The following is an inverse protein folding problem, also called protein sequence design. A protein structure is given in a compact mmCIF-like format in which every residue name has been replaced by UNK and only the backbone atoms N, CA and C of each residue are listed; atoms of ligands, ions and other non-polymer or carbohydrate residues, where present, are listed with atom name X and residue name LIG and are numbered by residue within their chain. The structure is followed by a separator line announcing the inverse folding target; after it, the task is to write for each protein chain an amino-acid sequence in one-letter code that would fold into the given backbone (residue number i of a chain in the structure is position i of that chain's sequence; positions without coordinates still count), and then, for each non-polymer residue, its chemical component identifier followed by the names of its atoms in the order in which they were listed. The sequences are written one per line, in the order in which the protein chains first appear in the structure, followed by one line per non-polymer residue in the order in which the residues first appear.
data_IF_071970116762
#
_entry.id   IF_071970116762
#
_cell.length_a   1.000
_cell.length_b   1.000
_cell.length_c   1.000
_cell.angle_alpha   90.00
_cell.angle_beta   90.00
_cell.angle_gamma   90.00
#
_symmetry.space_group_name_H-M   'P 1'
#
loop_
_entity.id
_entity.type
_entity.pdbx_description
1 polymer ?
#
# COMPACT_ATOMS: atom_id res chain seq x y z
N UNK A 1 -70.29 9.77 29.17
CA UNK A 1 -69.35 8.71 28.91
C UNK A 1 -68.80 7.95 30.18
N UNK A 2 -69.54 6.76 30.14
CA UNK A 2 -69.36 6.22 31.47
C UNK A 2 -68.10 4.91 31.31
N UNK A 3 -67.07 5.45 32.04
CA UNK A 3 -65.85 4.77 32.24
C UNK A 3 -65.97 3.81 33.19
N UNK A 4 -65.71 2.13 32.50
CA UNK A 4 -66.32 1.54 33.49
C UNK A 4 -65.10 0.43 34.17
N UNK A 5 -64.31 1.15 35.29
CA UNK A 5 -63.15 0.54 35.95
C UNK A 5 -63.88 -0.52 36.77
N UNK A 6 -63.30 -1.69 36.49
CA UNK A 6 -63.31 -2.62 37.28
C UNK A 6 -61.58 -2.94 38.26
N UNK A 7 -61.10 -3.56 38.90
CA UNK A 7 -60.38 -3.68 39.87
C UNK A 7 -59.05 -4.42 39.07
N UNK A 8 -59.68 -4.88 38.02
CA UNK A 8 -58.34 -5.94 37.35
C UNK A 8 -57.98 -5.08 36.02
N UNK A 9 -59.01 -4.19 35.14
CA UNK A 9 -58.77 -3.61 33.74
C UNK A 9 -60.39 -2.41 34.18
N UNK A 10 -59.36 -1.45 32.78
CA UNK A 10 -60.01 -0.27 32.57
C UNK A 10 -60.45 -0.70 30.92
N UNK A 11 -62.36 -0.46 30.36
CA UNK A 11 -62.36 -0.75 29.25
C UNK A 11 -63.09 0.82 28.54
N UNK A 12 -62.50 0.66 27.71
CA UNK A 12 -62.55 2.07 26.85
C UNK A 12 -63.83 1.63 25.37
N UNK A 13 -64.56 2.68 25.33
CA UNK A 13 -65.67 1.94 24.09
C UNK A 13 -64.96 1.81 22.53
N UNK A 14 -64.41 2.68 22.27
CA UNK A 14 -63.50 3.11 20.89
C UNK A 14 -62.19 3.78 21.32
N UNK A 15 -61.16 3.14 20.82
CA UNK A 15 -59.52 3.77 20.77
C UNK A 15 -59.17 3.23 19.41
N UNK A 16 -60.05 4.01 18.26
CA UNK A 16 -59.56 3.95 16.85
C UNK A 16 -59.84 5.73 16.15
N UNK A 17 -58.51 5.99 15.35
CA UNK A 17 -58.34 6.63 14.05
C UNK A 17 -56.80 6.42 13.40
N UNK A 18 -56.40 5.80 14.21
CA UNK A 18 -54.86 5.48 14.10
C UNK A 18 -54.18 4.21 13.72
N UNK A 19 -53.66 4.13 12.62
CA UNK A 19 -52.93 2.60 12.01
C UNK A 19 -51.81 2.69 12.87
N UNK A 20 -51.23 3.86 13.62
CA UNK A 20 -49.82 3.41 13.70
C UNK A 20 -49.90 3.33 15.50
N UNK A 21 -51.02 3.39 15.84
CA UNK A 21 -51.41 3.18 17.56
C UNK A 21 -51.89 1.44 17.81
N UNK A 22 -51.42 1.44 18.50
CA UNK A 22 -51.72 0.52 19.63
C UNK A 22 -52.62 -0.92 19.32
N UNK A 23 -52.45 -1.95 18.30
CA UNK A 23 -53.74 -2.57 18.29
C UNK A 23 -54.48 -3.13 19.02
N UNK A 24 -55.37 -3.62 19.55
CA UNK A 24 -56.87 -3.78 19.77
C UNK A 24 -56.27 -4.95 20.69
N UNK A 25 -56.54 -4.51 22.22
CA UNK A 25 -56.49 -5.70 23.13
C UNK A 25 -56.35 -5.75 24.50
N UNK A 26 -56.59 -6.38 25.91
CA UNK A 26 -56.64 -5.62 26.99
C UNK A 26 -55.18 -4.81 27.68
N UNK A 27 -55.13 -3.64 28.15
CA UNK A 27 -54.51 -3.14 28.64
C UNK A 27 -54.05 -3.77 30.40
N UNK A 28 -53.56 -5.01 30.22
CA UNK A 28 -52.88 -5.12 31.71
C UNK A 28 -52.30 -3.82 32.45
N UNK A 29 -52.73 -3.78 33.98
CA UNK A 29 -52.73 -3.18 35.20
C UNK A 29 -52.03 -4.51 36.12
N UNK A 30 -50.58 -4.54 36.88
CA UNK A 30 -50.22 -5.36 37.36
C UNK A 30 -50.89 -4.55 38.91
N UNK A 31 -51.64 -5.28 39.68
CA UNK A 31 -52.49 -4.63 41.26
C UNK A 31 -50.88 -4.06 41.99
N UNK A 32 -49.86 -4.40 41.29
CA UNK A 32 -48.83 -4.39 42.43
C UNK A 32 -47.91 -3.07 42.30
N UNK A 33 -47.99 -2.58 40.73
CA UNK A 33 -47.68 -1.27 40.41
C UNK A 33 -48.29 -0.27 40.33
N UNK A 34 -48.30 1.11 41.43
CA UNK A 34 -49.44 2.32 41.97
C UNK A 34 -48.90 3.18 40.78
N UNK A 35 -48.34 2.79 39.45
CA UNK A 35 -48.07 3.44 38.42
C UNK A 35 -48.43 2.16 36.88
N UNK A 36 -48.87 2.92 35.70
CA UNK A 36 -48.89 2.76 34.40
C UNK A 36 -47.05 2.45 34.11
N UNK A 37 -46.68 1.13 34.45
CA UNK A 37 -45.12 0.91 33.83
C UNK A 37 -45.49 0.39 32.43
N UNK A 38 -45.00 1.38 31.48
CA UNK A 38 -44.63 1.05 30.04
C UNK A 38 -42.78 0.12 30.48
N UNK A 39 -43.08 -1.22 30.41
CA UNK A 39 -41.65 -1.26 31.22
C UNK A 39 -40.65 -1.18 29.81
N UNK A 40 -39.40 -0.76 30.54
CA UNK A 40 -38.62 -0.25 30.01
C UNK A 40 -37.67 -1.01 28.49
N UNK A 41 -38.55 -2.32 28.61
CA UNK A 41 -38.24 -3.13 27.72
C UNK A 41 -39.67 -4.10 27.08
N UNK A 42 -40.42 -3.52 27.03
CA UNK A 42 -41.76 -3.48 26.16
C UNK A 42 -42.04 -2.66 25.71
N UNK A 43 -41.95 -1.64 25.00
CA UNK A 43 -42.62 -0.74 23.63
C UNK A 43 -43.01 -2.40 22.98
N UNK A 44 -44.02 -2.58 22.93
CA UNK A 44 -44.22 -3.75 21.78
C UNK A 44 -45.49 -2.45 21.45
N UNK A 45 -45.18 -1.09 20.40
CA UNK A 45 -45.80 -1.37 19.75
C UNK A 45 -44.55 -1.34 18.25
N UNK A 46 -44.99 -2.32 17.52
CA UNK A 46 -44.28 -2.46 16.03
C UNK A 46 -42.98 -2.38 15.95
N UNK A 47 -42.23 -2.72 17.05
CA UNK A 47 -40.77 -2.91 16.84
C UNK A 47 -40.64 -4.58 15.69
N UNK A 48 -40.65 -4.38 14.45
CA UNK A 48 -40.72 -5.18 13.55
C UNK A 48 -38.76 -4.77 13.65
N UNK A 49 -38.59 -6.32 13.81
CA UNK A 49 -37.01 -6.21 14.40
C UNK A 49 -36.20 -5.52 13.41
N UNK A 50 -35.62 -4.52 14.22
CA UNK A 50 -34.92 -2.76 13.58
C UNK A 50 -34.31 -3.50 12.32
N UNK A 51 -34.84 -3.62 11.06
CA UNK A 51 -34.62 -4.36 9.82
C UNK A 51 -33.09 -3.95 10.14
N UNK A 52 -32.24 -5.00 10.23
CA UNK A 52 -30.60 -5.09 10.04
C UNK A 52 -30.58 -3.85 8.71
N UNK A 53 -30.66 -2.62 8.60
CA UNK A 53 -30.44 -1.71 7.33
C UNK A 53 -29.15 -2.01 6.99
N UNK A 54 -28.03 -2.27 5.84
CA UNK A 54 -26.89 -3.11 5.82
C UNK A 54 -26.41 -1.43 6.00
N UNK A 55 -25.70 -1.01 6.64
CA UNK A 55 -24.91 0.23 6.34
C UNK A 55 -24.38 0.60 5.14
N UNK A 56 -24.90 1.42 4.14
CA UNK A 56 -24.36 1.86 2.86
C UNK A 56 -23.16 2.75 2.83
N UNK A 57 -22.74 3.52 1.70
CA UNK A 57 -21.91 3.96 1.61
C UNK A 57 -22.52 5.48 2.00
N UNK A 58 -23.93 5.85 1.92
CA UNK A 58 -24.64 6.69 2.20
C UNK A 58 -24.85 7.48 3.33
N UNK A 59 -24.76 6.21 4.32
CA UNK A 59 -24.81 5.98 5.91
C UNK A 59 -23.70 6.82 6.50
N UNK A 60 -22.66 6.55 5.77
CA UNK A 60 -21.22 7.07 6.23
C UNK A 60 -21.23 8.44 5.52
N UNK A 61 -21.00 9.28 6.85
CA UNK A 61 -20.70 10.49 5.89
C UNK A 61 -18.96 11.08 5.71
N UNK A 62 -18.62 11.87 5.03
CA UNK A 62 -17.47 11.91 4.41
C UNK A 62 -15.97 12.40 5.49
N UNK A 63 -15.18 11.28 5.43
CA UNK A 63 -13.79 11.49 6.63
C UNK A 63 -14.64 11.05 7.80
N UNK A 64 -15.60 10.36 7.61
CA UNK A 64 -16.10 9.90 9.17
C UNK A 64 -15.23 8.65 9.90
N UNK A 65 -14.68 7.71 8.60
CA UNK A 65 -13.67 6.73 8.83
C UNK A 65 -12.07 7.40 8.72
N UNK A 66 -11.98 7.55 10.08
CA UNK A 66 -10.08 7.94 10.63
C UNK A 66 -9.38 6.95 10.63
N UNK A 67 -8.31 7.21 10.91
CA UNK A 67 -6.96 5.99 10.66
C UNK A 67 -7.14 5.45 11.97
N UNK A 68 -7.67 6.22 13.15
CA UNK A 68 -7.91 5.57 14.46
C UNK A 68 -9.09 4.73 14.82
N UNK A 69 -10.22 4.56 13.71
CA UNK A 69 -11.47 3.80 13.50
C UNK A 69 -11.00 2.90 12.41
N UNK A 70 -9.76 2.33 12.14
CA UNK A 70 -9.37 1.52 11.49
C UNK A 70 -8.11 0.32 12.56
N UNK A 71 -8.33 -0.68 12.65
CA UNK A 71 -7.77 -1.76 13.48
C UNK A 71 -6.56 -2.09 12.65
N UNK A 72 -5.34 -2.78 12.93
CA UNK A 72 -4.31 -3.07 12.10
C UNK A 72 -4.36 -3.75 11.41
N UNK A 73 -4.49 -3.74 10.51
CA UNK A 73 -4.64 -4.71 9.00
C UNK A 73 -5.99 -4.81 8.81
N UNK A 74 -6.94 -3.65 9.10
CA UNK A 74 -8.09 -3.98 8.84
C UNK A 74 -8.40 -3.59 7.05
N UNK A 75 -6.90 -2.77 6.49
CA UNK A 75 -7.82 -2.96 4.88
C UNK A 75 -6.38 -4.35 4.27
N UNK A 76 -6.90 -4.90 3.67
CA UNK A 76 -6.35 -5.97 3.29
C UNK A 76 -6.26 -5.86 1.31
N UNK A 77 -5.30 -6.21 0.89
CA UNK A 77 -4.59 -6.16 -0.35
C UNK A 77 -5.98 -6.33 -1.57
N UNK A 78 -6.97 -6.87 -0.97
CA UNK A 78 -8.26 -7.58 -2.01
C UNK A 78 -9.01 -5.77 -1.98
N UNK A 79 -8.92 -5.43 -0.96
CA UNK A 79 -9.58 -3.81 -0.36
C UNK A 79 -9.28 -2.59 -1.22
N UNK A 80 -7.75 -2.92 -1.80
CA UNK A 80 -7.02 -1.88 -2.59
C UNK A 80 -7.38 -1.90 -4.35
N UNK A 81 -7.83 -0.44 -4.72
CA UNK A 81 -7.78 -0.86 -6.60
C UNK A 81 -6.78 -0.91 -6.85
N UNK A 82 -6.59 -1.04 -8.33
CA UNK A 82 -5.52 -0.88 -8.72
C UNK A 82 -4.97 0.62 -8.79
N UNK A 83 -3.82 0.52 -8.83
CA UNK A 83 -3.55 1.98 -8.61
C UNK A 83 -3.54 3.18 -7.49
N UNK A 84 -4.22 2.32 -6.55
CA UNK A 84 -4.88 3.17 -5.65
C UNK A 84 -3.90 3.66 -4.60
N UNK A 85 -2.70 2.88 -4.55
CA UNK A 85 -1.22 3.71 -3.94
C UNK A 85 -0.90 4.70 -4.90
N UNK A 86 -0.62 5.98 -5.19
CA UNK A 86 0.02 6.33 -5.93
C UNK A 86 1.14 7.39 -5.04
N UNK A 87 2.10 7.67 -6.16
CA UNK A 87 3.55 8.50 -5.81
C UNK A 87 3.32 9.08 -4.19
N UNK A 88 2.52 10.30 -4.13
CA UNK A 88 2.18 10.88 -2.92
C UNK A 88 1.96 10.19 -1.75
N UNK A 89 1.69 8.65 -1.73
CA UNK A 89 1.30 7.89 -0.76
C UNK A 89 2.50 7.19 -0.55
N UNK A 90 3.56 6.99 -0.97
CA UNK A 90 5.30 6.54 -0.96
C UNK A 90 5.80 7.72 -0.17
N UNK A 91 6.04 7.81 0.96
CA UNK A 91 7.23 8.39 1.68
C UNK A 91 8.58 7.91 1.41
N UNK A 92 9.18 8.82 1.05
CA UNK A 92 10.79 8.73 0.90
C UNK A 92 11.40 7.80 1.72
N UNK A 93 12.28 6.60 1.18
CA UNK A 93 12.98 5.53 1.78
C UNK A 93 11.48 5.01 2.42
N UNK A 94 10.64 4.71 2.03
CA UNK A 94 9.79 3.75 1.88
C UNK A 94 10.00 2.33 1.40
N UNK A 95 10.31 2.52 0.48
CA UNK A 95 10.88 1.19 -0.16
C UNK A 95 12.34 0.83 -0.15
N UNK A 96 12.62 -0.19 0.69
CA UNK A 96 13.60 -0.10 0.94
C UNK A 96 14.14 -1.50 0.13
N UNK A 97 15.16 -1.94 0.27
CA UNK A 97 15.94 -2.85 -0.47
C UNK A 97 15.36 -4.39 -0.11
N UNK A 98 15.01 -4.92 1.24
CA UNK A 98 14.40 -5.69 1.89
C UNK A 98 12.83 -5.79 1.12
N UNK A 99 12.02 -5.23 0.44
CA UNK A 99 10.86 -4.77 -0.05
C UNK A 99 10.83 -5.04 -1.57
N UNK A 100 11.79 -5.32 -2.13
CA UNK A 100 12.46 -5.49 -3.41
C UNK A 100 12.85 -6.70 -3.40
N UNK A 101 12.10 -7.70 -4.03
CA UNK A 101 12.61 -9.20 -4.52
C UNK A 101 13.22 -9.44 -5.60
N UNK A 102 14.37 -10.21 -5.24
CA UNK A 102 15.19 -10.57 -6.42
C UNK A 102 15.04 -10.49 -7.57
N UNK A 103 15.18 -10.14 -8.43
CA UNK A 103 14.92 -10.12 -9.97
C UNK A 103 14.23 -9.17 -10.31
N UNK A 104 13.43 -8.42 -9.15
CA UNK A 104 12.47 -7.41 -9.69
C UNK A 104 12.42 -6.19 -10.17
N UNK A 105 13.88 -5.85 -10.49
CA UNK A 105 14.14 -4.79 -11.14
C UNK A 105 15.06 -5.32 -12.68
N UNK A 106 14.41 -4.96 -13.45
CA UNK A 106 14.84 -5.75 -15.00
C UNK A 106 15.39 -4.85 -15.68
N UNK A 107 15.76 -5.54 -16.84
CA UNK A 107 16.69 -3.86 -17.63
C UNK A 107 15.77 -2.97 -18.38
N UNK A 108 14.27 -4.14 -18.35
CA UNK A 108 13.26 -2.83 -19.30
C UNK A 108 12.69 -1.61 -18.14
N UNK A 109 12.99 -1.77 -17.09
CA UNK A 109 12.54 -1.13 -15.91
C UNK A 109 13.67 -0.13 -15.57
N UNK A 110 14.73 -0.16 -16.24
CA UNK A 110 15.86 0.89 -16.03
C UNK A 110 16.08 1.62 -17.21
N UNK A 111 15.58 2.88 -17.25
CA UNK A 111 16.08 4.26 -18.43
C UNK A 111 17.53 3.93 -18.85
N UNK A 112 17.67 4.03 -20.01
CA UNK A 112 18.98 4.63 -20.59
C UNK A 112 19.65 5.83 -19.93
N UNK A 113 21.02 5.39 -19.42
CA UNK A 113 21.76 6.24 -18.71
C UNK A 113 21.02 6.15 -17.23
N UNK A 114 19.94 5.68 -16.40
CA UNK A 114 19.72 5.85 -15.11
C UNK A 114 21.08 5.45 -14.30
N UNK A 115 21.54 4.44 -14.24
CA UNK A 115 22.63 4.22 -13.85
C UNK A 115 24.15 4.60 -14.41
N UNK A 116 24.53 5.34 -13.77
CA UNK A 116 26.01 6.25 -13.78
C UNK A 116 27.16 5.66 -13.39
N UNK A 117 28.39 5.79 -13.72
CA UNK A 117 29.49 4.92 -13.40
C UNK A 117 29.80 5.54 -11.84
N UNK A 118 29.31 6.41 -11.44
CA UNK A 118 29.29 6.74 -9.89
C UNK A 118 28.27 5.44 -9.44
N UNK A 119 27.70 5.12 -9.74
CA UNK A 119 26.54 3.91 -8.88
C UNK A 119 27.30 3.19 -9.31
N UNK A 120 28.23 2.58 -10.40
CA UNK A 120 28.64 1.30 -10.42
C UNK A 120 30.13 1.20 -9.87
N UNK A 121 30.18 0.08 -8.83
CA UNK A 121 31.58 0.07 -8.63
C UNK A 121 32.22 -1.02 -8.91
N UNK A 122 33.32 -0.38 -9.98
CA UNK A 122 34.16 -0.87 -10.68
C UNK A 122 35.56 -2.00 -10.25
N UNK A 123 35.06 -1.97 -9.44
CA UNK A 123 36.72 -2.24 -8.45
C UNK A 123 37.26 -3.89 -8.89
N UNK A 124 35.93 -4.37 -9.67
CA UNK A 124 36.71 -5.98 -10.20
C UNK A 124 37.33 -5.47 -11.71
N UNK A 125 38.50 -5.03 -11.47
CA UNK A 125 39.74 -4.98 -12.12
C UNK A 125 39.86 -5.91 -13.07
N UNK A 126 39.29 -7.16 -12.86
CA UNK A 126 38.99 -8.84 -12.87
C UNK A 126 37.84 -8.88 -14.00
N UNK A 127 38.20 -8.20 -15.07
CA UNK A 127 36.95 -8.62 -16.61
C UNK A 127 37.78 -10.37 -16.57
N UNK A 128 36.82 -11.18 -16.40
CA UNK A 128 36.54 -12.60 -16.50
C UNK A 128 37.06 -12.73 -17.93
N UNK A 129 38.10 -13.73 -18.24
CA UNK A 129 39.31 -13.45 -18.92
C UNK A 129 38.41 -14.11 -20.25
N UNK A 130 37.31 -14.35 -20.54
CA UNK A 130 36.90 -14.91 -22.01
C UNK A 130 36.03 -13.65 -22.39
N UNK A 131 35.47 -12.72 -22.06
CA UNK A 131 34.70 -12.00 -22.61
C UNK A 131 35.84 -10.65 -23.21
N UNK A 132 35.52 -10.47 -24.64
CA UNK A 132 35.93 -9.66 -25.56
C UNK A 132 35.37 -7.91 -25.18
N UNK A 133 36.11 -7.45 -24.27
CA UNK A 133 36.00 -5.63 -24.35
C UNK A 133 36.64 -5.00 -25.00
N UNK A 134 35.25 -4.52 -25.90
CA UNK A 134 35.25 -3.39 -27.22
C UNK A 134 35.78 -2.23 -26.44
N UNK A 135 36.83 -1.61 -26.38
CA UNK A 135 36.94 0.31 -26.26
C UNK A 135 36.70 0.47 -27.47
N UNK A 136 36.35 1.76 -27.55
CA UNK A 136 36.53 2.78 -28.81
C UNK A 136 37.59 3.41 -28.86
N UNK A 137 38.42 3.82 -28.27
CA UNK A 137 39.53 4.19 -27.91
C UNK A 137 40.17 3.61 -26.77
N UNK A 138 41.27 3.40 -26.49
CA UNK A 138 42.10 2.77 -25.33
C UNK A 138 43.21 3.73 -25.18
N UNK A 139 43.74 4.60 -24.03
CA UNK A 139 44.80 5.12 -23.84
C UNK A 139 45.95 4.18 -23.07
N UNK A 140 46.76 3.91 -24.48
CA UNK A 140 48.07 3.16 -24.18
C UNK A 140 48.69 3.57 -22.91
N UNK A 141 48.95 4.59 -22.88
CA UNK A 141 49.31 4.62 -21.30
C UNK A 141 49.05 3.52 -19.90
N UNK A 142 48.05 3.84 -19.90
CA UNK A 142 47.23 2.83 -18.36
C UNK A 142 47.02 1.57 -19.12
N UNK A 143 47.90 0.89 -19.93
CA UNK A 143 47.43 -0.46 -19.90
C UNK A 143 48.98 -0.98 -18.99
N UNK A 144 48.72 -1.65 -17.80
CA UNK A 144 49.30 -1.94 -17.29
C UNK A 144 49.95 -3.61 -17.52
N UNK A 145 50.35 -4.21 -18.81
CA UNK A 145 50.60 -5.53 -19.38
C UNK A 145 51.42 -6.10 -18.15
N UNK A 146 51.11 -7.43 -18.17
CA UNK A 146 51.73 -8.68 -17.20
C UNK A 146 52.97 -8.40 -17.15
N UNK A 147 53.72 -8.69 -16.36
CA UNK A 147 55.19 -9.77 -17.17
C UNK A 147 55.91 -8.54 -17.40
N UNK A 148 55.89 -7.22 -16.70
CA UNK A 148 57.43 -5.92 -16.80
C UNK A 148 56.56 -5.92 -18.01
N UNK A 149 56.02 -5.99 -18.95
CA UNK A 149 55.81 -5.07 -20.62
C UNK A 149 55.07 -4.18 -20.11
N UNK A 150 55.52 -2.72 -21.36
CA UNK A 150 54.92 -1.55 -21.43
C UNK A 150 54.80 -1.05 -22.92
N UNK A 151 53.23 -0.32 -22.76
CA UNK A 151 53.41 0.22 -24.68
C UNK A 151 53.40 2.14 -24.33
N UNK A 152 54.04 2.57 -24.91
CA UNK A 152 54.44 3.95 -24.97
C UNK A 152 54.65 4.62 -25.87
N UNK A 153 53.52 6.02 -25.92
CA UNK A 153 53.59 6.81 -27.46
C UNK A 153 54.61 7.74 -27.53
N UNK A 154 55.64 8.22 -27.96
CA UNK A 154 55.79 9.56 -28.46
C UNK A 154 55.40 10.17 -29.36
N UNK A 155 55.87 11.22 -29.71
CA UNK A 155 55.23 11.82 -31.05
C UNK A 155 55.96 11.72 -32.24
N UNK A 156 56.91 10.74 -32.40
CA UNK A 156 57.52 10.09 -33.49
C UNK A 156 57.05 8.41 -33.81
N UNK A 157 57.09 8.21 -32.29
CA UNK A 157 57.30 6.15 -32.20
C UNK A 157 56.37 5.76 -30.97
N UNK A 158 55.73 5.01 -31.92
CA UNK A 158 55.07 3.91 -30.65
C UNK A 158 56.55 2.47 -29.78
N UNK A 159 56.66 2.31 -28.92
CA UNK A 159 57.55 1.46 -28.29
C UNK A 159 56.85 0.62 -26.87
N UNK A 160 57.47 -0.53 -27.88
CA UNK A 160 57.22 -1.74 -26.73
C UNK A 160 58.35 -1.56 -25.72
N UNK A 161 58.11 -2.36 -24.36
CA UNK A 161 58.73 -1.89 -23.71
C UNK A 161 58.74 -3.39 -22.58
N UNK A 162 59.81 -4.14 -22.64
CA UNK A 162 59.87 -5.21 -21.25
C UNK A 162 60.46 -4.87 -20.02
N UNK A 163 60.43 -4.87 -18.79
CA UNK A 163 60.97 -4.63 -17.66
C UNK A 163 61.68 -2.93 -17.84
N UNK A 164 60.96 -2.06 -18.72
CA UNK A 164 62.23 -0.58 -18.90
C UNK A 164 62.69 -0.87 -20.11
N UNK A 165 63.22 -1.75 -20.76
CA UNK A 165 64.12 -2.04 -22.00
C UNK A 165 62.80 -2.14 -22.90
N UNK A 166 63.12 -0.77 -23.90
CA UNK A 166 62.48 -1.27 -25.82
C UNK A 166 63.02 -2.33 -25.99
N UNK A 167 61.95 -3.32 -26.60
CA UNK A 167 62.22 -4.40 -26.98
C UNK A 167 61.92 -4.25 -28.71
N UNK A 168 60.90 -2.89 -28.97
CA UNK A 168 60.41 -3.14 -30.42
C UNK A 168 59.78 -1.45 -30.62
N UNK A 169 60.30 -1.30 -31.82
CA UNK A 169 59.88 0.11 -31.95
C UNK A 169 58.91 0.24 -33.14
N UNK A 170 57.62 1.23 -33.47
CA UNK A 170 57.14 1.53 -34.57
C UNK A 170 57.18 2.85 -35.02
N UNK A 171 58.09 3.19 -35.87
CA UNK A 171 57.72 4.75 -36.56
C UNK A 171 56.72 4.69 -36.96
N UNK A 172 56.69 5.91 -36.40
CA UNK A 172 54.85 6.88 -36.91
C UNK A 172 55.18 6.84 -38.98
N UNK A 173 54.45 6.63 -39.20
CA UNK A 173 54.24 6.98 -40.79
C UNK A 173 54.38 8.36 -41.03
#
# INVERSE_FOLDING_TARGET
MVVSIKPDRITLATLTADPDSVVAGDVYFRSDLNRIKFAIDTVVANAKTVPVVPIGTDDIADGAVTSAKLADGAVSTAKLADSAVVESKIADGAVTSAKIADSAITTAKIADGAVTPAKTNFTDQSLKTTDTVTFAQVNVGDLGLKYGWKITETPDELLILKDGKVVFRIPAR
#
